data_IF_943461010202
#
_entry.id   IF_943461010202
#
_cell.length_a   1.000
_cell.length_b   1.000
_cell.length_c   1.000
_cell.angle_alpha   90.00
_cell.angle_beta   90.00
_cell.angle_gamma   90.00
#
_symmetry.space_group_name_H-M   'P 1'
#
loop_
_entity.id
_entity.type
_entity.pdbx_description
1 polymer ?
#
# COMPACT_ATOMS: atom_id res chain seq x y z
N UNK A 1 51.30 11.02 -35.94
CA UNK A 1 50.24 11.17 -35.94
C UNK A 1 49.60 9.46 -35.77
N UNK A 2 49.39 9.64 -34.39
CA UNK A 2 48.54 7.78 -33.98
C UNK A 2 47.82 7.76 -33.21
N UNK A 3 46.48 7.33 -33.78
CA UNK A 3 45.13 7.10 -33.46
C UNK A 3 44.91 6.14 -32.66
N UNK A 4 45.11 5.63 -31.42
CA UNK A 4 44.89 4.61 -30.31
C UNK A 4 43.29 4.74 -29.76
N UNK A 5 42.48 3.83 -30.91
CA UNK A 5 41.09 3.89 -30.80
C UNK A 5 40.84 2.66 -29.56
N UNK A 6 40.83 3.15 -28.49
CA UNK A 6 40.42 2.06 -27.40
C UNK A 6 38.94 2.38 -27.50
N UNK A 7 38.21 0.97 -27.91
CA UNK A 7 36.96 0.77 -27.90
C UNK A 7 36.47 0.80 -26.63
N UNK A 8 35.58 1.56 -26.17
CA UNK A 8 34.64 1.68 -25.02
C UNK A 8 33.79 0.56 -25.14
N UNK A 9 33.42 -0.77 -23.74
CA UNK A 9 32.28 -1.39 -24.14
C UNK A 9 31.30 -0.84 -24.07
N UNK A 10 30.23 -1.43 -24.64
CA UNK A 10 28.88 -1.40 -24.79
C UNK A 10 28.14 -0.75 -22.86
N UNK A 11 27.60 0.20 -23.10
CA UNK A 11 26.84 0.30 -21.60
C UNK A 11 26.08 -0.30 -21.40
N UNK A 12 26.14 -1.57 -20.94
CA UNK A 12 25.00 -2.65 -20.51
C UNK A 12 23.35 -1.51 -19.58
N UNK A 13 22.79 -1.92 -20.87
CA UNK A 13 21.37 -1.09 -20.55
C UNK A 13 20.56 -1.63 -19.46
N UNK A 14 20.10 -0.73 -18.22
CA UNK A 14 19.61 -1.17 -17.17
C UNK A 14 18.88 -2.52 -17.16
N UNK A 15 18.69 -3.37 -16.48
CA UNK A 15 18.02 -4.25 -16.77
C UNK A 15 16.52 -4.23 -16.67
N UNK A 16 15.73 -4.92 -17.51
CA UNK A 16 13.84 -5.02 -17.55
C UNK A 16 13.73 -5.50 -16.63
N UNK A 17 13.65 -5.21 -15.45
CA UNK A 17 13.13 -5.72 -13.74
C UNK A 17 11.73 -5.07 -13.71
N UNK A 18 11.48 -3.70 -14.36
CA UNK A 18 10.35 -2.98 -13.71
C UNK A 18 8.76 -3.86 -14.64
N UNK A 19 8.53 -4.91 -15.32
CA UNK A 19 7.52 -5.34 -15.74
C UNK A 19 6.74 -6.80 -14.56
N UNK A 20 7.74 -6.95 -13.76
CA UNK A 20 7.71 -7.81 -12.59
C UNK A 20 6.58 -7.99 -11.28
N UNK A 21 7.37 -6.69 -11.43
CA UNK A 21 7.14 -5.89 -9.93
C UNK A 21 5.31 -5.34 -10.11
N UNK A 22 5.23 -4.88 -11.12
CA UNK A 22 3.42 -4.71 -11.28
C UNK A 22 2.60 -6.36 -11.83
N UNK A 23 3.02 -6.76 -12.08
CA UNK A 23 2.50 -8.40 -12.25
C UNK A 23 2.33 -9.17 -10.81
N UNK A 24 3.31 -9.02 -9.91
CA UNK A 24 3.54 -9.28 -8.50
C UNK A 24 2.50 -8.56 -7.34
N UNK A 25 2.32 -7.39 -7.95
CA UNK A 25 1.12 -6.65 -7.01
C UNK A 25 -0.32 -7.15 -7.77
N UNK A 26 -0.49 -7.02 -9.59
CA UNK A 26 -2.06 -7.23 -9.88
C UNK A 26 -2.03 -8.91 -8.99
N UNK A 27 -1.24 -9.57 -9.24
CA UNK A 27 -1.75 -11.54 -9.09
C UNK A 27 -1.57 -11.21 -7.35
N UNK A 28 -1.27 -10.47 -6.38
CA UNK A 28 -1.21 -10.33 -4.73
C UNK A 28 -2.15 -9.43 -4.38
N UNK A 29 -2.92 -8.69 -5.44
CA UNK A 29 -3.69 -7.41 -5.24
C UNK A 29 -5.41 -8.01 -5.46
N UNK A 30 -5.30 -9.30 -6.08
CA UNK A 30 -6.80 -9.62 -6.26
C UNK A 30 -7.81 -10.14 -4.80
N UNK A 31 -6.97 -10.82 -3.90
CA UNK A 31 -7.21 -11.62 -2.70
C UNK A 31 -8.18 -11.27 -1.62
N UNK A 32 -7.37 -9.72 -1.56
CA UNK A 32 -8.61 -8.60 -0.50
C UNK A 32 -9.87 -7.84 -0.92
N UNK A 33 -9.80 -8.30 -2.36
CA UNK A 33 -11.15 -7.60 -2.93
C UNK A 33 -12.54 -8.02 -2.05
N UNK A 34 -13.21 -6.88 -1.70
CA UNK A 34 -14.34 -7.30 -1.00
C UNK A 34 -15.30 -7.80 -2.32
N UNK A 35 -15.71 -8.73 -2.42
CA UNK A 35 -16.95 -9.27 -3.36
C UNK A 35 -18.08 -7.92 -3.13
N UNK A 36 -17.60 -7.11 -3.61
CA UNK A 36 -19.12 -6.24 -4.17
C UNK A 36 -19.65 -7.07 -5.23
N UNK A 37 -21.13 -7.03 -4.61
CA UNK A 37 -21.85 -7.47 -5.68
C UNK A 37 -22.36 -7.06 -6.72
N UNK A 38 -21.25 -7.33 -7.65
CA UNK A 38 -21.06 -6.99 -9.27
C UNK A 38 -22.44 -6.39 -9.73
N UNK A 39 -23.02 -7.79 -9.57
CA UNK A 39 -24.71 -7.79 -10.11
C UNK A 39 -25.51 -6.47 -9.14
N UNK A 40 -25.23 -6.33 -8.18
CA UNK A 40 -26.06 -5.62 -7.80
C UNK A 40 -26.15 -3.84 -8.10
N UNK A 41 -24.85 -3.95 -8.66
CA UNK A 41 -24.34 -2.24 -8.85
C UNK A 41 -24.18 -2.51 -10.61
N UNK A 42 -24.43 -3.53 -11.24
CA UNK A 42 -24.36 -3.43 -13.08
C UNK A 42 -25.50 -2.45 -13.28
N UNK A 43 -26.60 -2.28 -12.65
CA UNK A 43 -28.04 -1.54 -13.45
C UNK A 43 -27.67 -0.13 -13.26
N UNK A 44 -26.65 0.52 -12.19
CA UNK A 44 -26.80 1.79 -12.01
C UNK A 44 -25.61 2.30 -12.70
N UNK A 45 -26.10 3.61 -13.76
CA UNK A 45 -25.45 4.62 -14.31
C UNK A 45 -25.41 6.23 -13.36
N UNK A 46 -26.38 6.19 -12.76
CA UNK A 46 -25.95 7.36 -11.99
C UNK A 46 -24.49 7.20 -10.71
N UNK A 47 -23.53 8.26 -11.13
CA UNK A 47 -22.30 8.24 -10.18
C UNK A 47 -22.99 8.77 -8.39
N UNK A 48 -23.68 9.49 -8.60
CA UNK A 48 -24.29 9.70 -7.06
C UNK A 48 -24.44 8.79 -6.12
N UNK A 49 -26.00 8.09 -6.81
CA UNK A 49 -26.87 6.79 -6.44
C UNK A 49 -25.70 5.88 -6.20
N UNK A 50 -24.97 5.26 -7.12
CA UNK A 50 -23.65 4.61 -7.24
C UNK A 50 -22.76 4.29 -6.13
N UNK A 51 -21.92 5.74 -5.58
CA UNK A 51 -21.40 5.80 -4.84
C UNK A 51 -22.39 5.96 -2.98
N UNK A 52 -23.16 6.44 -2.90
CA UNK A 52 -23.73 6.34 -1.86
C UNK A 52 -24.58 4.73 -1.71
N UNK A 53 -24.59 4.12 -2.91
CA UNK A 53 -24.40 2.39 -2.08
C UNK A 53 -23.69 1.58 -2.05
N UNK A 54 -22.35 2.07 -2.72
CA UNK A 54 -20.97 1.66 -2.09
C UNK A 54 -20.22 1.78 -1.08
N UNK A 55 -20.97 2.94 -0.62
CA UNK A 55 -20.73 3.99 0.83
C UNK A 55 -21.52 3.17 1.39
N UNK A 56 -22.29 2.44 1.71
CA UNK A 56 -23.65 2.25 2.05
C UNK A 56 -23.22 0.55 2.44
N UNK A 57 -22.81 -0.11 1.22
CA UNK A 57 -21.67 -1.51 1.52
C UNK A 57 -20.55 -1.56 2.37
N UNK A 58 -20.06 -0.22 2.96
CA UNK A 58 -18.68 -0.15 3.40
C UNK A 58 -17.41 -1.18 2.99
N UNK A 59 -17.20 -1.21 2.18
CA UNK A 59 -16.26 -2.44 1.47
C UNK A 59 -15.09 -2.05 2.39
N UNK A 60 -14.29 -0.91 2.91
CA UNK A 60 -13.12 -0.90 3.89
C UNK A 60 -13.22 -1.43 5.17
N UNK A 61 -14.23 -1.98 5.85
CA UNK A 61 -14.40 -2.21 6.98
C UNK A 61 -14.05 -3.96 7.05
N UNK A 62 -13.62 -4.65 5.67
CA UNK A 62 -13.10 -6.14 5.73
C UNK A 62 -11.85 -5.93 5.99
N UNK A 63 -11.13 -4.69 5.57
CA UNK A 63 -9.52 -4.22 6.47
C UNK A 63 -9.48 -4.34 7.87
N UNK A 64 -10.36 -3.87 8.40
CA UNK A 64 -10.03 -3.72 9.84
C UNK A 64 -10.23 -5.28 10.94
N UNK A 65 -10.80 -6.08 9.86
CA UNK A 65 -10.97 -7.42 10.15
C UNK A 65 -10.14 -8.47 9.49
N UNK A 66 -9.43 -8.23 8.59
CA UNK A 66 -8.21 -9.26 7.80
C UNK A 66 -6.99 -8.76 7.80
N UNK A 67 -6.85 -7.29 8.41
CA UNK A 67 -5.34 -6.62 7.78
C UNK A 67 -4.91 -5.96 9.18
N UNK A 68 -4.63 -7.02 10.10
CA UNK A 68 -4.04 -6.87 11.42
C UNK A 68 -3.33 -7.58 12.38
N UNK A 69 -2.22 -8.25 10.83
CA UNK A 69 -0.60 -8.22 11.17
C UNK A 69 0.50 -7.89 10.18
N UNK A 70 1.43 -7.09 10.20
CA UNK A 70 2.15 -7.06 9.67
C UNK A 70 3.41 -7.81 10.01
N UNK A 71 3.57 -7.74 11.99
CA UNK A 71 4.92 -7.90 12.22
C UNK A 71 4.38 -9.47 12.42
N UNK A 72 5.28 -10.66 12.57
CA UNK A 72 4.96 -11.43 13.64
C UNK A 72 4.58 -11.24 15.30
N UNK A 73 3.60 -12.16 15.64
CA UNK A 73 3.70 -11.82 16.91
C UNK A 73 4.17 -12.46 17.80
N UNK A 74 5.76 -12.30 17.88
CA UNK A 74 6.98 -13.19 18.44
C UNK A 74 7.45 -12.45 19.61
N UNK A 75 7.48 -11.32 19.75
CA UNK A 75 7.50 -10.30 21.10
C UNK A 75 6.44 -9.47 21.30
N UNK A 76 6.46 -9.13 22.42
CA UNK A 76 5.85 -8.27 23.11
C UNK A 76 5.09 -6.89 22.53
N UNK A 77 6.14 -6.34 21.90
CA UNK A 77 6.66 -5.11 21.33
C UNK A 77 5.78 -5.17 19.69
N UNK A 78 6.17 -6.16 18.99
CA UNK A 78 5.06 -6.23 17.80
C UNK A 78 3.77 -6.48 18.00
N UNK A 79 2.97 -7.63 18.83
CA UNK A 79 1.95 -7.39 19.35
C UNK A 79 1.55 -6.22 19.34
N UNK A 80 1.88 -5.28 20.16
CA UNK A 80 2.04 -4.09 20.75
C UNK A 80 1.51 -3.34 19.31
N UNK A 81 2.51 -3.36 18.84
CA UNK A 81 2.03 -2.53 17.39
C UNK A 81 1.32 -2.80 15.94
N UNK A 82 1.20 -4.23 15.94
CA UNK A 82 0.20 -5.05 15.24
C UNK A 82 -1.43 -4.48 16.11
N UNK A 83 -1.83 -4.61 17.43
CA UNK A 83 -3.05 -4.03 17.79
C UNK A 83 -3.01 -2.01 16.85
N UNK A 84 -2.20 -1.82 17.23
CA UNK A 84 -2.20 -0.51 17.26
C UNK A 84 -2.45 -0.11 15.55
N UNK A 85 -1.78 -1.29 14.64
CA UNK A 85 -2.11 -1.15 13.42
C UNK A 85 -3.41 -1.54 13.13
N UNK A 86 -4.16 -2.43 13.68
CA UNK A 86 -5.83 -2.98 14.10
C UNK A 86 -6.39 -1.96 14.21
N UNK A 87 -6.41 -1.06 15.22
CA UNK A 87 -7.16 0.09 15.41
C UNK A 87 -6.89 1.39 14.69
N UNK A 88 -5.38 1.13 13.82
CA UNK A 88 -6.18 2.40 12.67
C UNK A 88 -6.73 1.85 11.44
N UNK A 89 -6.72 1.03 10.95
CA UNK A 89 -7.79 0.71 9.86
C UNK A 89 -9.08 0.19 10.88
N UNK A 90 -9.40 0.04 11.82
CA UNK A 90 -11.16 0.18 12.64
C UNK A 90 -11.01 2.00 12.89
N UNK A 91 -10.49 2.96 12.87
CA UNK A 91 -10.51 4.49 12.44
C UNK A 91 -10.53 4.86 11.75
N UNK A 92 -9.71 4.39 10.74
CA UNK A 92 -9.25 5.59 9.38
C UNK A 92 -9.22 5.09 8.12
N UNK A 93 -9.95 3.57 7.89
CA UNK A 93 -9.69 2.50 6.61
C UNK A 93 -11.09 3.77 6.17
N UNK A 94 -12.08 3.82 6.37
CA UNK A 94 -12.94 5.07 5.42
C UNK A 94 -12.25 6.11 4.76
N UNK A 95 -11.39 6.51 5.23
CA UNK A 95 -10.42 7.75 4.88
C UNK A 95 -9.06 7.44 3.79
N UNK A 96 -9.11 6.30 4.14
CA UNK A 96 -7.86 5.70 3.03
C UNK A 96 -8.94 5.39 1.33
N UNK A 97 -10.20 4.80 2.07
CA UNK A 97 -10.77 4.38 0.61
C UNK A 97 -11.53 5.58 0.27
N UNK A 98 -11.61 6.38 0.66
CA UNK A 98 -12.11 7.37 0.09
C UNK A 98 -11.24 8.37 -1.04
N UNK A 99 -9.87 8.05 -0.29
CA UNK A 99 -8.88 9.41 -1.20
C UNK A 99 -8.68 8.50 -2.60
N UNK A 100 -9.00 7.34 -2.48
CA UNK A 100 -8.96 6.54 -3.84
C UNK A 100 -10.36 6.90 -4.67
N UNK A 101 -11.26 7.39 -4.60
CA UNK A 101 -13.03 7.40 -5.21
C UNK A 101 -13.37 8.87 -4.44
N UNK A 102 -12.63 10.07 -4.65
CA UNK A 102 -12.40 10.73 -4.09
C UNK A 102 -13.96 11.86 -4.33
N UNK A 103 -15.08 12.73 -3.84
CA UNK A 103 -16.08 13.00 -4.64
C UNK A 103 -15.78 14.71 -4.11
N UNK A 104 -16.31 15.74 -4.91
CA UNK A 104 -16.31 16.99 -3.99
C UNK A 104 -17.55 16.72 -3.08
N UNK A 105 -17.31 17.58 -2.17
CA UNK A 105 -18.83 17.63 -0.89
C UNK A 105 -18.40 19.24 -0.99
N UNK A 106 -19.70 19.55 -0.34
CA UNK A 106 -20.09 20.79 0.00
C UNK A 106 -19.03 21.30 1.08
N UNK A 107 -19.32 22.90 1.35
CA UNK A 107 -17.51 23.10 1.78
C UNK A 107 -17.66 23.02 3.64
N UNK A 108 -18.95 22.64 4.13
CA UNK A 108 -19.29 22.16 5.29
C UNK A 108 -18.91 20.72 5.80
N UNK A 109 -19.37 19.78 5.04
CA UNK A 109 -18.22 18.57 4.43
C UNK A 109 -16.98 18.50 4.78
N UNK A 110 -16.63 19.05 3.20
CA UNK A 110 -15.19 19.54 3.24
C UNK A 110 -14.08 19.66 4.09
N UNK A 111 -14.50 20.58 5.19
CA UNK A 111 -13.95 20.81 6.41
C UNK A 111 -13.52 19.76 7.69
N UNK A 112 -14.95 18.46 7.85
CA UNK A 112 -14.38 17.53 8.64
C UNK A 112 -13.76 16.35 7.82
N UNK A 113 -13.53 16.27 6.75
CA UNK A 113 -13.28 15.39 5.43
C UNK A 113 -11.36 15.64 5.68
N UNK A 114 -11.49 17.04 5.79
CA UNK A 114 -9.89 18.08 5.75
C UNK A 114 -9.38 17.05 7.23
N UNK A 115 -9.75 17.13 8.45
CA UNK A 115 -9.48 17.00 9.61
C UNK A 115 -9.82 15.17 9.62
N UNK A 116 -10.06 14.59 9.26
CA UNK A 116 -10.17 13.39 9.21
C UNK A 116 -8.97 12.82 8.41
N UNK A 117 -8.52 13.35 7.18
CA UNK A 117 -7.44 13.06 6.54
C UNK A 117 -6.49 13.45 7.47
N UNK A 118 -6.29 14.55 8.36
CA UNK A 118 -5.14 14.94 9.28
C UNK A 118 -4.76 13.88 10.31
N UNK A 119 -6.10 13.85 10.67
CA UNK A 119 -5.89 12.31 11.52
C UNK A 119 -5.33 10.94 11.24
N UNK A 120 -6.19 10.94 10.05
CA UNK A 120 -5.38 9.33 9.49
C UNK A 120 -3.67 9.64 9.09
N UNK A 121 -3.55 10.61 8.70
CA UNK A 121 -2.23 10.64 8.81
C UNK A 121 -1.20 11.00 9.39
N UNK A 122 -1.24 11.63 10.30
CA UNK A 122 -0.87 11.48 11.86
C UNK A 122 -0.44 10.03 12.60
N UNK A 123 -1.83 9.62 12.43
CA UNK A 123 -1.70 8.16 13.14
C UNK A 123 -0.80 7.31 12.54
N UNK A 124 -0.95 7.36 11.00
CA UNK A 124 0.03 6.47 9.91
C UNK A 124 1.10 7.05 10.01
N UNK A 125 1.46 8.08 10.42
CA UNK A 125 3.03 8.83 10.20
C UNK A 125 3.13 8.04 11.71
N UNK A 126 2.99 7.92 12.95
CA UNK A 126 3.23 7.49 14.25
C UNK A 126 3.56 6.22 14.30
N UNK A 127 2.36 5.51 13.32
CA UNK A 127 2.87 3.63 13.37
C UNK A 127 3.76 3.75 12.46
N UNK A 128 4.33 4.40 11.54
CA UNK A 128 5.51 4.26 10.75
C UNK A 128 6.91 4.88 11.29
N UNK A 129 6.71 5.73 12.22
CA UNK A 129 7.57 6.23 13.36
C UNK A 129 8.20 5.14 14.36
N UNK A 130 7.33 4.93 14.78
CA UNK A 130 6.81 3.02 16.14
C UNK A 130 8.01 1.93 15.49
N UNK A 131 7.18 1.99 13.80
CA UNK A 131 7.61 0.74 12.84
C UNK A 131 9.16 0.95 13.27
N UNK A 132 10.09 1.53 12.83
CA UNK A 132 11.35 2.13 12.39
C UNK A 132 12.24 1.74 13.63
N UNK A 133 11.24 2.99 14.86
CA UNK A 133 12.65 2.26 16.12
C UNK A 133 12.20 1.30 16.08
N UNK A 134 11.50 0.11 16.25
CA UNK A 134 11.86 -1.19 16.82
C UNK A 134 12.54 -1.97 15.24
N UNK A 135 12.49 -2.16 14.08
CA UNK A 135 12.62 -2.85 13.25
C UNK A 135 13.91 -1.97 12.40
N UNK A 136 14.22 -1.04 12.75
CA UNK A 136 14.95 -0.33 11.77
C UNK A 136 14.49 -0.22 10.35
N UNK A 137 15.88 0.55 9.73
CA UNK A 137 15.19 0.93 7.99
C UNK A 137 15.12 -0.38 7.33
N UNK A 138 15.54 -2.08 7.53
CA UNK A 138 15.18 -3.00 6.99
C UNK A 138 13.70 -3.26 6.72
N UNK A 139 12.76 -3.00 7.63
CA UNK A 139 11.22 -3.11 7.39
C UNK A 139 10.82 -2.05 6.06
N UNK A 140 11.15 -0.88 5.96
CA UNK A 140 11.36 0.29 4.96
C UNK A 140 11.72 -0.27 3.71
N UNK A 141 12.79 -0.48 3.88
CA UNK A 141 13.57 -1.93 2.58
C UNK A 141 13.12 -3.13 1.89
N UNK A 142 12.50 -3.90 2.84
CA UNK A 142 11.22 -5.27 2.58
C UNK A 142 10.07 -4.29 2.03
N UNK A 143 9.80 -3.30 2.34
CA UNK A 143 8.11 -2.89 1.99
C UNK A 143 7.98 -1.84 0.50
N UNK A 144 9.49 -1.36 -0.38
CA UNK A 144 9.86 -0.98 -1.08
C UNK A 144 9.75 -2.41 -2.16
N UNK A 145 9.94 -3.51 -1.36
CA UNK A 145 9.89 -4.82 -2.31
C UNK A 145 8.75 -5.64 -2.78
N UNK A 146 8.28 -6.04 -1.35
CA UNK A 146 7.11 -6.66 -1.43
C UNK A 146 6.07 -6.00 -0.70
N UNK A 147 4.98 -5.52 -1.55
CA UNK A 147 3.70 -4.90 -1.31
C UNK A 147 3.24 -5.73 0.08
N UNK A 148 2.96 -5.25 1.56
CA UNK A 148 2.50 -6.13 2.49
C UNK A 148 1.02 -5.65 3.07
N UNK A 149 -0.35 -6.55 2.31
CA UNK A 149 -1.89 -6.23 2.75
C UNK A 149 -1.77 -5.46 3.71
N UNK A 150 -1.64 -5.63 4.72
CA UNK A 150 -1.56 -5.03 6.15
C UNK A 150 -1.14 -3.67 6.02
N UNK A 151 0.18 -3.35 5.18
CA UNK A 151 0.48 -1.99 5.32
C UNK A 151 -0.47 -0.94 4.95
N UNK A 152 -0.63 0.14 5.58
CA UNK A 152 -1.96 1.33 5.40
C UNK A 152 -0.91 1.94 3.84
N UNK A 153 -1.46 1.85 2.60
CA UNK A 153 -1.34 3.14 1.32
C UNK A 153 -1.13 4.57 1.64
N UNK A 154 -0.74 4.77 2.02
CA UNK A 154 -1.01 6.90 1.54
C UNK A 154 -1.49 7.43 0.63
N UNK A 155 -2.07 7.72 -0.32
CA UNK A 155 -2.29 8.59 -1.57
C UNK A 155 -1.82 9.84 -0.92
N UNK A 156 -0.75 10.68 -1.62
CA UNK A 156 -0.29 12.18 -1.33
C UNK A 156 -1.41 13.20 -1.81
N UNK A 157 -1.89 12.72 -2.89
CA UNK A 157 -2.92 13.76 -4.03
C UNK A 157 -4.76 12.61 -3.69
N UNK A 158 -5.75 12.57 -3.51
CA UNK A 158 -7.14 11.97 -3.44
C UNK A 158 -7.40 12.39 -5.59
N UNK A 159 -7.28 10.60 -5.51
CA UNK A 159 -7.93 10.35 -7.09
C UNK A 159 -9.63 11.34 -7.26
N UNK A 160 -9.52 11.99 -7.75
CA UNK A 160 -10.70 13.06 -7.86
C UNK A 160 -11.91 11.87 -8.80
N UNK A 161 -12.99 11.97 -8.94
CA UNK A 161 -14.04 11.05 -9.81
C UNK A 161 -14.48 12.24 -10.72
N UNK A 162 -14.61 13.66 -10.16
CA UNK A 162 -14.83 14.22 -11.48
C UNK A 162 -13.68 14.34 -12.61
N UNK A 163 -12.34 14.18 -12.41
CA UNK A 163 -11.50 14.52 -13.22
C UNK A 163 -11.28 12.87 -14.31
N UNK A 164 -12.49 11.97 -13.80
CA UNK A 164 -12.67 11.32 -15.13
C UNK A 164 -14.22 11.79 -15.87
N UNK A 165 -14.76 10.81 -16.84
CA UNK A 165 -15.95 11.45 -17.23
C UNK A 165 -17.40 10.50 -16.78
N UNK A 166 -17.87 10.87 -16.67
CA UNK A 166 -19.14 10.08 -15.43
C UNK A 166 -19.02 8.24 -15.92
N UNK A 167 -18.80 8.03 -17.14
CA UNK A 167 -19.16 6.50 -17.78
C UNK A 167 -17.73 5.91 -17.02
N UNK A 168 -16.48 6.76 -17.13
CA UNK A 168 -15.26 5.89 -16.56
C UNK A 168 -15.11 6.17 -15.11
N UNK A 169 -15.67 7.13 -14.75
CA UNK A 169 -15.86 7.15 -13.08
C UNK A 169 -17.08 6.14 -12.24
N UNK A 170 -17.97 5.92 -13.23
CA UNK A 170 -18.73 4.64 -13.33
C UNK A 170 -18.26 3.31 -13.26
N UNK A 171 -17.67 2.93 -13.83
CA UNK A 171 -16.78 1.88 -14.32
C UNK A 171 -15.84 1.61 -13.31
N UNK A 172 -15.33 2.37 -12.79
CA UNK A 172 -14.19 2.90 -11.61
C UNK A 172 -14.08 2.60 -10.33
N UNK A 173 -15.64 2.89 -10.12
CA UNK A 173 -16.28 2.59 -8.72
C UNK A 173 -17.07 1.29 -8.95
N UNK A 174 -17.93 0.90 -10.06
CA UNK A 174 -17.95 -0.73 -9.74
C UNK A 174 -17.34 -2.01 -9.77
N UNK A 175 -15.86 -1.11 -10.54
CA UNK A 175 -14.58 -2.31 -10.74
C UNK A 175 -13.47 -2.26 -9.27
N UNK A 176 -13.80 -0.90 -8.80
CA UNK A 176 -12.40 -1.03 -7.92
C UNK A 176 -13.15 -0.96 -6.56
N UNK A 177 -14.22 -0.06 -6.20
CA UNK A 177 -14.59 0.04 -5.16
C UNK A 177 -14.32 -1.38 -4.29
N UNK A 178 -14.39 -2.78 -4.19
CA UNK A 178 -14.00 -3.28 -3.59
C UNK A 178 -12.44 -3.68 -2.80
N UNK A 179 -11.62 -2.92 -3.84
CA UNK A 179 -10.01 -3.45 -4.32
C UNK A 179 -9.75 -2.98 -2.81
N UNK A 180 -8.36 -3.41 -2.12
CA UNK A 180 -7.40 -2.54 -1.56
C UNK A 180 -6.58 -1.89 -2.13
N UNK A 181 -6.26 -2.36 -2.78
CA UNK A 181 -5.48 -1.28 -3.75
C UNK A 181 -5.85 -0.63 -5.38
N UNK A 182 -6.75 0.01 -5.24
CA UNK A 182 -7.75 -0.05 -6.89
C UNK A 182 -6.51 0.91 -8.00
N UNK A 183 -6.25 0.49 -8.99
CA UNK A 183 -5.40 0.82 -9.88
C UNK A 183 -6.03 2.03 -10.55
N UNK A 184 -4.89 2.65 -11.07
CA UNK A 184 -5.39 4.20 -11.49
C UNK A 184 -5.71 3.85 -12.76
N UNK A 185 -7.23 4.77 -13.02
CA UNK A 185 -7.69 5.38 -14.15
C UNK A 185 -6.79 5.48 -15.10
N UNK A 186 -7.40 4.93 -16.30
CA UNK A 186 -5.75 4.99 -17.52
C UNK A 186 -5.77 6.65 -18.01
N UNK A 187 -6.78 7.37 -17.96
CA UNK A 187 -6.72 8.91 -17.85
C UNK A 187 -5.81 9.88 -17.17
N UNK A 188 -5.66 9.44 -15.63
CA UNK A 188 -4.48 9.40 -14.84
C UNK A 188 -3.20 9.44 -14.97
N UNK A 189 -2.82 8.34 -15.46
CA UNK A 189 -1.88 7.74 -15.71
C UNK A 189 -1.29 8.19 -17.28
N UNK A 190 -0.90 9.16 -16.99
CA UNK A 190 0.20 9.92 -17.94
C UNK A 190 1.11 8.40 -18.62
N UNK A 191 1.15 9.12 -19.99
CA UNK A 191 2.06 8.30 -21.17
C UNK A 191 1.97 7.12 -21.48
N UNK A 192 0.64 6.52 -21.57
CA UNK A 192 0.54 5.50 -22.56
C UNK A 192 0.94 3.87 -21.87
N UNK A 193 1.41 4.46 -20.32
CA UNK A 193 2.34 3.10 -19.89
C UNK A 193 0.81 2.19 -19.16
N UNK A 194 1.04 1.27 -18.93
CA UNK A 194 0.55 -0.22 -18.42
C UNK A 194 -0.41 1.04 -17.20
N UNK A 195 -1.13 0.38 -16.73
CA UNK A 195 -2.08 0.23 -15.18
C UNK A 195 -1.01 0.44 -14.04
N UNK A 196 -0.72 1.22 -13.48
CA UNK A 196 0.01 0.92 -11.99
C UNK A 196 -1.20 1.11 -10.80
N UNK A 197 -0.83 0.15 -10.34
CA UNK A 197 -1.41 -0.06 -8.95
C UNK A 197 -1.50 1.08 -8.06
N UNK A 198 -1.98 1.90 -7.03
CA UNK A 198 -1.67 2.95 -6.29
C UNK A 198 -1.11 1.95 -4.95
N UNK A 199 0.14 1.76 -5.11
CA UNK A 199 1.12 1.27 -4.10
C UNK A 199 2.54 2.14 -4.02
N UNK A 200 2.41 2.93 -2.52
CA UNK A 200 3.33 3.73 -2.41
C UNK A 200 3.83 3.13 -0.90
N UNK A 201 4.45 2.83 -0.38
CA UNK A 201 4.50 1.85 1.04
C UNK A 201 5.17 3.07 2.05
N UNK A 202 5.78 3.86 1.75
CA UNK A 202 6.67 4.99 1.63
C UNK A 202 5.86 6.46 1.37
N UNK A 203 4.66 6.62 0.86
CA UNK A 203 4.20 7.86 0.69
C UNK A 203 3.74 8.87 1.93
N UNK A 204 3.84 7.77 3.42
CA UNK A 204 3.50 8.60 4.18
C UNK A 204 4.67 9.46 4.97
N UNK A 205 5.52 9.11 4.11
CA UNK A 205 7.21 9.84 4.64
C UNK A 205 7.36 10.94 4.19
N UNK A 206 6.76 11.06 3.40
CA UNK A 206 6.12 12.58 2.37
C UNK A 206 5.57 13.88 2.45
N UNK A 207 4.90 13.36 3.73
CA UNK A 207 3.64 14.20 4.54
C UNK A 207 4.34 14.25 5.83
N UNK A 208 4.38 15.54 6.06
CA UNK A 208 4.65 16.19 7.00
C UNK A 208 3.85 16.70 8.24
N UNK A 209 3.63 16.13 8.91
CA UNK A 209 2.71 16.50 10.43
C UNK A 209 3.59 18.09 10.82
N UNK A 210 2.29 18.39 11.78
CA UNK A 210 2.60 19.91 12.09
C UNK A 210 3.29 19.82 13.45
N UNK A 211 3.97 20.98 13.61
CA UNK A 211 5.27 20.97 14.97
C UNK A 211 4.26 20.62 15.94
N UNK A 212 3.36 20.78 16.38
CA UNK A 212 2.86 20.41 18.02
C UNK A 212 2.68 18.18 17.82
N UNK A 213 2.28 18.05 16.92
CA UNK A 213 2.55 16.77 16.51
C UNK A 213 3.93 15.97 16.87
N UNK A 214 5.26 16.69 16.09
CA UNK A 214 6.05 16.44 16.18
C UNK A 214 6.94 16.23 17.95
N UNK A 215 6.20 17.96 18.56
CA UNK A 215 6.90 17.82 20.13
C UNK A 215 5.53 16.71 20.89
N UNK A 216 4.63 16.81 20.67
CA UNK A 216 3.36 15.32 21.49
C UNK A 216 3.86 13.49 21.29
N UNK A 217 4.43 13.59 20.26
CA UNK A 217 5.40 12.21 20.02
C UNK A 217 6.85 12.04 20.14
N UNK A 218 7.23 12.92 20.43
CA UNK A 218 8.83 13.05 20.58
C UNK A 218 9.65 12.60 18.86
N UNK A 219 9.14 12.88 18.15
CA UNK A 219 9.95 12.55 16.85
C UNK A 219 10.17 13.54 16.31
N UNK A 220 11.58 13.46 15.67
CA UNK A 220 12.53 14.34 15.04
C UNK A 220 11.84 15.06 13.89
N UNK A 221 11.11 16.23 13.96
CA UNK A 221 10.97 16.89 12.49
C UNK A 221 11.77 15.93 10.97
N UNK A 222 13.10 16.12 11.07
CA UNK A 222 13.91 15.63 10.34
C UNK A 222 13.93 14.12 10.10
N UNK A 223 13.41 13.17 10.95
CA UNK A 223 13.41 12.04 10.91
C UNK A 223 12.87 10.96 9.37
N UNK A 224 11.69 11.51 8.67
CA UNK A 224 11.76 11.24 7.46
C UNK A 224 12.08 11.03 6.18
N UNK A 225 12.80 12.41 6.59
CA UNK A 225 13.46 13.11 5.73
C UNK A 225 14.82 12.34 5.45
N UNK A 226 15.74 11.94 6.78
CA UNK A 226 16.80 11.39 7.11
C UNK A 226 16.46 9.78 6.58
N UNK A 227 15.35 9.42 7.14
CA UNK A 227 14.95 7.88 6.58
C UNK A 227 14.96 7.68 4.93
N UNK A 228 14.41 8.82 4.49
CA UNK A 228 14.60 8.17 2.71
C UNK A 228 15.48 8.64 2.12
N UNK A 229 16.37 9.18 2.57
CA UNK A 229 17.94 9.44 1.82
C UNK A 229 18.73 8.15 2.17
N UNK A 230 18.47 7.37 3.43
CA UNK A 230 19.04 6.68 4.12
C UNK A 230 18.83 4.86 2.92
N UNK A 231 16.84 5.18 3.01
CA UNK A 231 16.23 4.09 1.88
C UNK A 231 16.87 4.15 0.52
N UNK A 232 17.63 5.44 0.10
CA UNK A 232 17.91 6.20 -1.20
C UNK A 232 19.35 5.55 -1.74
N UNK A 233 20.23 6.14 -0.33
CA UNK A 233 21.83 5.38 -0.26
C UNK A 233 21.91 4.19 -0.41
N UNK A 234 20.88 3.18 0.70
CA UNK A 234 21.02 1.72 0.84
C UNK A 234 19.49 1.74 0.21
N UNK A 235 19.68 0.67 -0.79
CA UNK A 235 18.36 0.27 -0.51
C UNK A 235 18.49 -1.74 -1.10
N UNK A 236 19.68 -2.10 -0.44
CA UNK A 236 20.00 -3.04 -0.39
C UNK A 236 19.22 -4.05 0.80
N UNK A 237 18.54 -5.23 0.90
CA UNK A 237 18.11 -5.87 1.36
C UNK A 237 18.03 -7.57 1.31
N UNK A 238 18.77 -8.36 2.68
CA UNK A 238 18.51 -9.37 2.66
C UNK A 238 17.65 -9.82 2.94
N UNK A 239 17.10 -10.37 1.85
CA UNK A 239 15.71 -11.58 1.75
C UNK A 239 16.17 -12.81 2.47
N UNK A 240 17.04 -13.72 2.67
CA UNK A 240 17.27 -14.33 3.33
C UNK A 240 17.40 -14.58 4.44
N UNK A 241 16.81 -13.32 5.03
CA UNK A 241 16.68 -13.12 6.70
C UNK A 241 15.46 -12.32 6.84
N UNK A 242 14.48 -12.90 6.11
CA UNK A 242 13.06 -12.18 5.82
C UNK A 242 12.34 -12.43 7.33
N UNK A 243 12.29 -11.19 8.29
CA UNK A 243 11.80 -11.68 9.39
C UNK A 243 10.05 -10.92 9.55
N UNK A 244 9.74 -10.51 8.56
CA UNK A 244 8.87 -10.56 8.40
C UNK A 244 7.43 -11.10 7.71
N UNK A 245 6.07 -11.02 8.23
CA UNK A 245 5.34 -12.21 7.31
C UNK A 245 5.50 -11.85 6.19
N UNK A 246 5.75 -12.78 5.12
CA UNK A 246 5.58 -12.91 3.72
C UNK A 246 4.04 -13.41 3.41
N UNK A 247 3.63 -12.66 2.20
CA UNK A 247 2.26 -13.10 1.81
C UNK A 247 2.80 -13.96 0.07
N UNK A 248 2.68 -14.97 0.63
CA UNK A 248 2.83 -15.71 -0.96
C UNK A 248 1.36 -16.33 -1.17
N UNK A 249 1.08 -16.36 -2.04
CA UNK A 249 -0.48 -16.69 -2.26
C UNK A 249 -0.94 -18.04 -2.25
N UNK A 250 -1.61 -18.65 -1.53
CA UNK A 250 -2.82 -19.79 -1.67
C UNK A 250 -1.61 -21.17 -1.58
N UNK A 251 -0.42 -21.44 -0.73
CA UNK A 251 -0.16 -22.31 -0.78
C UNK A 251 0.81 -23.32 -2.05
N UNK A 252 1.06 -22.04 -3.23
CA UNK A 252 1.56 -22.05 -4.31
C UNK A 252 3.25 -22.42 -3.96
N UNK A 253 3.87 -23.06 -4.92
CA UNK A 253 5.24 -23.14 -4.90
C UNK A 253 5.42 -21.81 -4.85
N UNK A 254 6.92 -20.85 -4.81
CA UNK A 254 7.35 -19.91 -3.92
C UNK A 254 7.20 -19.19 -5.25
N UNK A 255 7.26 -17.99 -5.36
CA UNK A 255 6.04 -17.36 -6.59
C UNK A 255 7.77 -17.25 -7.40
N UNK A 256 8.22 -18.07 -8.92
CA UNK A 256 8.97 -18.40 -9.82
C UNK A 256 9.20 -16.73 -10.23
N UNK A 257 8.97 -15.81 -9.96
CA UNK A 257 9.21 -14.74 -10.60
C UNK A 257 9.49 -13.26 -9.46
N UNK A 258 9.72 -13.49 -8.44
CA UNK A 258 10.77 -12.78 -7.66
C UNK A 258 12.12 -13.71 -8.22
N UNK A 259 13.25 -12.55 -8.47
CA UNK A 259 14.56 -13.47 -8.90
C UNK A 259 15.18 -14.06 -7.37
N UNK A 260 15.05 -14.36 -6.74
CA UNK A 260 15.96 -14.88 -5.25
C UNK A 260 14.44 -15.26 -4.58
N UNK A 261 14.11 -15.88 -4.16
CA UNK A 261 12.89 -17.42 -3.05
C UNK A 261 12.47 -16.21 -2.08
N UNK A 262 11.00 -16.68 -1.95
CA UNK A 262 10.69 -15.85 -0.48
C UNK A 262 11.41 -16.55 0.55
N UNK A 263 11.91 -15.84 1.45
CA UNK A 263 12.28 -16.28 2.33
C UNK A 263 11.61 -15.73 3.79
N UNK A 264 10.48 -15.89 4.27
CA UNK A 264 9.94 -15.34 5.27
C UNK A 264 9.77 -16.84 6.15
N UNK A 265 9.93 -16.82 7.45
CA UNK A 265 9.36 -17.97 7.89
C UNK A 265 7.95 -18.00 7.99
N UNK A 266 7.39 -16.63 8.15
CA UNK A 266 5.89 -16.22 8.73
C UNK A 266 5.14 -16.18 7.33
N UNK A 267 4.35 -16.97 6.73
CA UNK A 267 3.41 -16.01 6.23
C UNK A 267 1.94 -16.13 6.45
N UNK A 268 1.23 -15.08 5.54
CA UNK A 268 -0.48 -15.17 6.14
C UNK A 268 -1.51 -15.89 5.23
N UNK A 269 -2.08 -16.81 5.45
CA UNK A 269 -2.82 -17.49 5.63
C UNK A 269 -4.17 -17.61 5.42
N UNK A 270 -4.29 -17.56 4.12
CA UNK A 270 -6.16 -16.43 3.59
C UNK A 270 -7.13 -17.18 3.72
N UNK A 271 -7.12 -18.58 3.99
CA UNK A 271 -7.99 -19.71 4.82
C UNK A 271 -8.17 -19.32 6.22
N UNK A 272 -7.09 -19.28 7.09
CA UNK A 272 -7.30 -19.11 8.50
C UNK A 272 -7.30 -17.42 8.91
N UNK A 273 -7.58 -17.02 7.91
CA UNK A 273 -7.14 -15.43 7.77
C UNK A 273 -5.97 -14.92 9.06
N UNK A 274 -4.67 -15.54 9.06
CA UNK A 274 -4.12 -14.99 10.44
C UNK A 274 -2.55 -15.82 9.68
N UNK A 275 -1.84 -15.62 10.67
CA UNK A 275 0.24 -15.55 10.22
C UNK A 275 0.15 -16.89 10.73
N UNK A 276 0.80 -17.78 9.62
CA UNK A 276 0.94 -18.95 10.32
C UNK A 276 3.10 -19.08 10.15
N UNK A 277 3.62 -20.06 10.95
CA UNK A 277 4.77 -20.66 10.57
C UNK A 277 4.82 -21.76 8.90
N UNK A 278 5.91 -21.64 8.24
CA UNK A 278 6.10 -22.14 6.87
C UNK A 278 6.49 -23.47 7.11
N UNK A 279 5.88 -24.23 7.30
CA UNK A 279 6.16 -25.73 7.62
C UNK A 279 6.93 -26.05 6.22
N UNK A 280 8.40 -26.11 6.48
CA UNK A 280 9.46 -26.60 5.25
C UNK A 280 9.34 -27.81 4.94
N UNK A 281 8.28 -28.01 3.80
CA UNK A 281 8.18 -29.46 3.21
C UNK A 281 9.85 -29.56 2.71
N UNK A 282 10.46 -30.95 3.68
CA UNK A 282 11.47 -31.18 2.87
C UNK A 282 11.87 -31.78 1.58
#
# INVERSE_FOLDING_TARGET
>A
ELTDTRVLPPATEPAKARPLLNQLLHDSMGVDDAKTDEASLAGVDDLQELTSMVVASKPWTKWGQRLRSFLPNDTPERQAWNSSLADYFDNHAFTLWHRYFHMDVPNDLKAQQDDATSHAQAALYELAHRLHAMEGDDVFKFLKRAPHPAWPSWLPQPIQLRDLNDDDAVKYLKTQSGRRWPELPLKIALNGQPFKPVFDPVGILTTTPDVAFFKMHNISPTWAHDLLRRLEADSVYDVSKCAYVGVTMFGESPPQHLPNQVASAYVWDWKLETVVHRVHEL
#
